data_IF_222502343452
#
_entry.id   IF_222502343452
#
_cell.length_a   1.000
_cell.length_b   1.000
_cell.length_c   1.000
_cell.angle_alpha   90.00
_cell.angle_beta   90.00
_cell.angle_gamma   90.00
#
_symmetry.space_group_name_H-M   'P 1'
#
loop_
_entity.id
_entity.type
_entity.pdbx_description
1 polymer ?
#
# COMPACT_ATOMS: atom_id res chain seq x y z
N UNK A 1 -10.93 -22.10 -90.62
CA UNK A 1 -10.14 -22.08 -89.47
C UNK A 1 -10.35 -20.82 -88.28
N UNK A 2 -11.24 -21.59 -87.39
CA UNK A 2 -11.09 -21.59 -86.14
C UNK A 2 -10.57 -21.08 -85.19
N UNK A 3 -11.48 -21.60 -84.61
CA UNK A 3 -11.94 -20.27 -83.06
C UNK A 3 -11.67 -21.03 -82.06
N UNK A 4 -11.15 -21.50 -80.86
CA UNK A 4 -10.65 -22.03 -79.78
C UNK A 4 -9.69 -21.32 -79.13
N UNK A 5 -9.72 -21.04 -78.29
CA UNK A 5 -10.13 -21.02 -76.25
C UNK A 5 -9.06 -20.97 -75.50
N UNK A 6 -9.32 -20.72 -74.24
CA UNK A 6 -7.90 -20.96 -72.95
C UNK A 6 -7.60 -19.58 -72.52
N UNK A 7 -8.99 -19.39 -71.75
CA UNK A 7 -8.66 -19.03 -70.11
C UNK A 7 -8.19 -18.29 -68.96
N UNK A 8 -8.38 -16.93 -68.64
CA UNK A 8 -7.61 -16.76 -67.90
C UNK A 8 -7.87 -17.10 -66.61
N UNK A 9 -7.24 -17.02 -65.55
CA UNK A 9 -6.83 -17.35 -63.99
C UNK A 9 -8.28 -16.65 -63.32
N UNK A 10 -8.86 -17.50 -62.27
CA UNK A 10 -9.56 -16.68 -61.40
C UNK A 10 -9.09 -16.66 -59.94
N UNK A 11 -9.45 -15.38 -59.33
CA UNK A 11 -9.12 -14.98 -57.89
C UNK A 11 -9.55 -15.76 -56.94
N UNK A 12 -9.10 -16.53 -56.38
CA UNK A 12 -9.22 -17.04 -54.90
C UNK A 12 -9.98 -16.85 -54.45
N UNK A 13 -10.91 -16.92 -53.34
CA UNK A 13 -11.78 -16.37 -52.29
C UNK A 13 -10.94 -16.47 -50.61
N UNK A 14 -11.10 -15.42 -50.29
CA UNK A 14 -10.14 -15.58 -48.60
C UNK A 14 -10.85 -17.01 -47.59
N UNK A 15 -9.94 -17.41 -47.24
CA UNK A 15 -10.14 -18.32 -46.27
C UNK A 15 -10.65 -17.68 -45.04
N UNK A 16 -12.40 -18.41 -44.96
CA UNK A 16 -12.70 -17.93 -43.33
C UNK A 16 -12.53 -18.90 -42.55
N UNK A 17 -11.39 -18.29 -41.75
CA UNK A 17 -10.89 -19.09 -40.39
C UNK A 17 -12.30 -19.17 -39.25
N UNK A 18 -13.14 -20.05 -39.19
CA UNK A 18 -13.88 -20.72 -38.44
C UNK A 18 -13.59 -20.16 -36.68
N UNK A 19 -14.21 -19.58 -36.01
CA UNK A 19 -13.77 -19.80 -34.93
C UNK A 19 -15.28 -20.27 -34.32
N UNK A 20 -15.40 -21.43 -33.28
CA UNK A 20 -16.11 -21.57 -32.58
C UNK A 20 -16.91 -20.83 -31.82
N UNK A 21 -17.90 -20.02 -31.90
CA UNK A 21 -18.69 -19.68 -30.33
C UNK A 21 -19.33 -21.02 -30.14
N UNK A 22 -20.21 -21.03 -28.75
CA UNK A 22 -21.11 -21.58 -27.72
C UNK A 22 -20.51 -23.10 -27.06
N UNK A 23 -19.97 -22.73 -25.75
CA UNK A 23 -21.04 -22.39 -24.65
C UNK A 23 -20.91 -22.00 -23.32
N UNK A 24 -21.32 -20.93 -22.59
CA UNK A 24 -21.59 -20.37 -21.27
C UNK A 24 -22.62 -21.47 -20.52
N UNK A 25 -22.76 -21.08 -19.47
CA UNK A 25 -21.93 -20.95 -18.19
C UNK A 25 -21.99 -21.86 -16.73
N UNK A 26 -21.40 -20.59 -15.96
CA UNK A 26 -21.36 -21.56 -14.57
C UNK A 26 -22.32 -21.03 -14.10
N UNK A 27 -23.63 -22.58 -13.78
CA UNK A 27 -24.70 -22.20 -13.34
C UNK A 27 -24.67 -22.33 -11.46
N UNK A 28 -24.36 -21.89 -10.58
CA UNK A 28 -25.06 -21.50 -9.48
C UNK A 28 -26.71 -22.01 -9.40
N UNK A 29 -26.76 -23.21 -8.70
CA UNK A 29 -27.99 -23.74 -8.53
C UNK A 29 -28.86 -23.32 -7.05
N UNK A 30 -29.67 -22.36 -7.15
CA UNK A 30 -30.77 -22.10 -5.91
C UNK A 30 -31.69 -23.61 -5.40
N UNK A 31 -31.17 -23.69 -4.23
CA UNK A 31 -32.22 -24.85 -3.54
C UNK A 31 -33.72 -24.53 -3.93
N UNK A 32 -34.64 -25.86 -3.80
CA UNK A 32 -36.17 -25.89 -3.55
C UNK A 32 -36.49 -26.87 -2.81
N UNK A 33 -37.02 -26.82 -1.95
CA UNK A 33 -37.52 -27.62 -0.56
C UNK A 33 -38.43 -28.73 -0.92
N UNK A 34 -38.34 -29.65 0.48
CA UNK A 34 -39.62 -30.64 0.00
C UNK A 34 -40.00 -30.25 1.58
N UNK A 35 -41.36 -29.98 1.64
CA UNK A 35 -42.35 -30.06 3.03
C UNK A 35 -41.81 -31.39 4.34
N UNK A 36 -42.39 -30.54 5.56
CA UNK A 36 -42.18 -31.27 6.46
C UNK A 36 -42.35 -30.37 7.54
N UNK A 37 -43.98 -30.38 8.63
CA UNK A 37 -44.45 -29.44 9.22
C UNK A 37 -44.04 -29.74 10.88
N UNK A 38 -44.10 -28.79 11.58
CA UNK A 38 -44.76 -28.53 12.81
C UNK A 38 -44.48 -27.31 13.44
N UNK A 39 -45.50 -26.74 13.94
CA UNK A 39 -45.43 -25.36 14.81
C UNK A 39 -46.06 -26.57 16.37
N UNK A 40 -46.12 -25.68 17.33
CA UNK A 40 -45.98 -24.10 18.13
C UNK A 40 -45.26 -24.23 19.15
N UNK A 41 -44.59 -23.25 19.82
CA UNK A 41 -44.88 -22.28 21.15
C UNK A 41 -43.88 -21.50 21.14
N UNK A 42 -45.05 -20.27 21.73
CA UNK A 42 -45.00 -19.19 22.49
C UNK A 42 -43.21 -18.37 22.60
N UNK A 43 -43.10 -17.26 22.98
CA UNK A 43 -44.09 -15.75 22.99
C UNK A 43 -43.51 -14.71 23.29
N UNK A 44 -43.69 -13.74 23.20
CA UNK A 44 -43.53 -12.24 23.89
C UNK A 44 -42.85 -11.88 24.35
N UNK A 45 -41.70 -10.91 24.13
CA UNK A 45 -41.60 -9.51 24.65
C UNK A 45 -40.76 -8.66 24.39
N UNK A 46 -41.13 -7.16 24.22
CA UNK A 46 -40.74 -6.32 23.25
C UNK A 46 -40.01 -5.46 24.61
N UNK A 47 -38.84 -4.68 24.25
CA UNK A 47 -38.74 -3.48 25.09
C UNK A 47 -37.18 -3.39 26.19
N UNK A 48 -36.27 -2.91 25.19
CA UNK A 48 -35.58 -1.99 26.49
C UNK A 48 -36.39 -0.54 26.65
N UNK A 49 -35.94 0.42 27.90
CA UNK A 49 -34.66 1.02 27.83
C UNK A 49 -33.99 1.23 28.98
N UNK A 50 -32.78 1.44 29.01
CA UNK A 50 -32.52 2.48 30.11
C UNK A 50 -32.17 2.10 31.88
N UNK A 51 -31.05 2.45 32.51
CA UNK A 51 -30.73 2.61 33.94
C UNK A 51 -29.10 2.89 34.22
N UNK A 52 -28.71 4.34 34.76
CA UNK A 52 -27.84 4.53 35.05
C UNK A 52 -27.98 4.36 36.50
N UNK A 53 -27.07 3.61 37.33
CA UNK A 53 -26.38 4.37 38.43
C UNK A 53 -25.08 3.37 38.92
N UNK A 54 -24.39 4.09 39.35
CA UNK A 54 -22.38 4.36 40.24
C UNK A 54 -23.27 3.32 41.39
N UNK A 55 -22.28 3.18 41.83
CA UNK A 55 -21.17 2.55 43.19
C UNK A 55 -20.50 2.11 42.89
N UNK A 56 -19.53 2.64 43.64
CA UNK A 56 -17.56 1.54 44.16
C UNK A 56 -18.16 1.06 45.76
N UNK A 57 -16.64 0.54 45.49
CA UNK A 57 -16.05 -0.51 46.64
C UNK A 57 -16.55 -1.81 46.99
N UNK A 58 -15.97 -2.86 47.59
CA UNK A 58 -15.05 -3.72 48.24
C UNK A 58 -14.21 -4.12 48.53
N UNK A 59 -13.32 -4.41 49.00
CA UNK A 59 -11.38 -5.10 49.35
C UNK A 59 -11.33 -6.23 49.04
N UNK A 60 -10.16 -6.58 47.88
CA UNK A 60 -9.42 -7.22 48.58
C UNK A 60 -9.61 -9.16 48.73
N UNK A 61 -8.76 -10.07 48.06
CA UNK A 61 -7.12 -10.33 48.37
C UNK A 61 -6.98 -11.57 47.47
N UNK A 62 -5.58 -10.84 46.81
CA UNK A 62 -5.17 -13.15 46.61
C UNK A 62 -3.73 -12.66 45.61
N UNK A 63 -2.71 -12.33 46.05
CA UNK A 63 -1.66 -11.79 45.14
C UNK A 63 -1.04 -13.54 44.49
N UNK A 64 -0.82 -13.70 43.53
CA UNK A 64 0.69 -14.36 42.98
C UNK A 64 1.97 -14.01 42.99
N UNK A 65 2.99 -14.45 43.43
CA UNK A 65 4.32 -13.86 43.17
C UNK A 65 5.96 -14.13 42.56
N UNK A 66 6.59 -13.61 42.31
CA UNK A 66 7.73 -13.93 41.02
C UNK A 66 8.68 -14.00 42.31
N UNK A 67 10.00 -14.89 42.12
CA UNK A 67 10.83 -15.48 42.99
C UNK A 67 12.00 -14.30 42.77
N UNK A 68 12.61 -13.74 43.89
CA UNK A 68 14.40 -13.55 44.34
C UNK A 68 15.12 -14.74 44.38
N UNK A 69 16.28 -14.54 44.39
CA UNK A 69 17.52 -14.78 45.28
C UNK A 69 18.45 -14.12 44.91
N UNK A 70 19.08 -12.78 46.19
CA UNK A 70 19.74 -13.21 47.15
C UNK A 70 21.36 -12.59 46.69
N UNK A 71 21.37 -11.71 47.72
CA UNK A 71 22.85 -10.78 47.41
C UNK A 71 23.26 -11.12 49.49
N UNK A 72 24.37 -11.65 49.95
CA UNK A 72 24.95 -11.57 50.96
C UNK A 72 26.44 -11.22 51.00
N UNK A 73 27.01 -10.23 51.18
CA UNK A 73 27.98 -10.22 52.41
C UNK A 73 29.47 -10.57 52.51
N UNK A 74 30.68 -9.45 52.16
CA UNK A 74 31.74 -9.27 52.86
C UNK A 74 33.02 -10.18 52.86
N UNK A 75 34.26 -9.44 53.33
CA UNK A 75 35.55 -9.53 53.72
C UNK A 75 36.22 -8.98 52.97
N UNK A 76 37.00 -8.04 53.54
CA UNK A 76 37.98 -6.57 53.19
C UNK A 76 39.63 -7.20 53.10
N UNK A 77 40.32 -6.78 52.57
CA UNK A 77 41.92 -6.21 52.73
C UNK A 77 42.26 -5.06 51.67
N UNK A 78 42.46 -3.75 51.75
CA UNK A 78 44.07 -3.08 52.23
C UNK A 78 44.97 -3.86 51.32
N UNK A 79 46.19 -2.85 50.47
CA UNK A 79 46.49 -1.57 50.38
C UNK A 79 46.93 -1.12 49.41
N UNK A 80 46.89 0.42 49.55
CA UNK A 80 48.17 1.31 48.45
C UNK A 80 48.47 1.44 47.32
N UNK A 81 48.19 2.38 46.36
CA UNK A 81 49.13 3.30 45.44
C UNK A 81 50.53 3.60 45.72
N UNK A 82 51.81 3.84 45.03
CA UNK A 82 51.33 5.16 44.47
C UNK A 82 52.12 5.44 42.92
N UNK A 83 52.12 6.47 42.30
CA UNK A 83 52.85 6.58 41.49
C UNK A 83 54.41 7.50 41.19
N UNK A 84 55.03 7.22 40.54
CA UNK A 84 56.06 7.84 40.17
C UNK A 84 56.50 7.98 39.08
N UNK A 85 56.97 9.44 38.04
CA UNK A 85 57.39 9.75 37.00
C UNK A 85 59.10 9.42 36.64
N UNK A 86 59.41 9.27 35.90
CA UNK A 86 60.67 9.76 35.18
C UNK A 86 61.69 9.06 34.09
N UNK A 87 61.58 9.90 33.02
CA UNK A 87 62.48 10.24 32.12
C UNK A 87 62.96 9.24 30.80
N UNK A 88 62.93 9.52 29.97
CA UNK A 88 63.89 9.12 28.30
C UNK A 88 65.38 8.57 28.38
N UNK A 89 66.08 8.20 27.49
CA UNK A 89 66.46 8.57 26.62
C UNK A 89 66.51 7.73 25.09
N UNK A 90 66.41 8.66 24.40
CA UNK A 90 67.48 8.87 22.64
C UNK A 90 67.76 7.83 22.30
N UNK A 91 67.85 6.69 21.15
CA UNK A 91 68.48 7.37 19.55
C UNK A 91 67.85 6.74 18.56
N UNK A 92 68.49 7.31 17.68
CA UNK A 92 69.10 6.91 16.13
C UNK A 92 67.83 6.49 14.90
N UNK A 93 67.75 7.61 13.94
CA UNK A 93 68.55 7.88 12.61
C UNK A 93 68.06 6.90 11.89
N UNK A 94 67.36 7.53 10.74
CA UNK A 94 68.01 7.54 9.11
C UNK A 94 66.84 8.27 8.08
N UNK A 95 67.08 8.91 7.54
CA UNK A 95 66.61 10.04 6.37
C UNK A 95 65.84 9.79 4.84
N UNK A 96 64.60 10.41 4.59
CA UNK A 96 63.79 10.65 3.59
C UNK A 96 64.21 10.78 1.94
N UNK A 97 63.64 10.67 1.06
CA UNK A 97 62.68 12.02 1.08
C UNK A 97 61.34 11.79 0.02
N UNK A 98 60.51 12.83 0.38
CA UNK A 98 59.45 14.47 -0.21
C UNK A 98 58.81 13.59 -1.35
N UNK A 99 57.46 13.75 -0.86
CA UNK A 99 56.70 14.69 -2.39
C UNK A 99 55.35 14.78 -2.00
N UNK A 100 54.59 16.13 -2.14
CA UNK A 100 53.49 16.67 -1.55
C UNK A 100 52.28 16.80 -1.11
N UNK A 101 51.95 17.10 -0.43
CA UNK A 101 50.49 17.25 0.76
C UNK A 101 49.96 18.32 -0.73
N UNK A 102 48.41 17.98 -1.07
CA UNK A 102 47.27 18.60 -1.61
C UNK A 102 46.48 19.68 -0.36
N UNK A 103 46.44 21.14 -0.49
CA UNK A 103 45.85 22.09 0.44
C UNK A 103 44.61 21.54 0.94
N UNK A 104 44.44 21.78 1.78
CA UNK A 104 42.88 22.12 2.29
C UNK A 104 42.29 23.44 1.70
N UNK A 105 41.58 23.26 1.48
CA UNK A 105 40.27 24.31 0.84
C UNK A 105 39.16 24.58 1.68
N UNK A 106 39.04 25.88 1.84
CA UNK A 106 38.03 26.50 2.99
C UNK A 106 36.53 25.75 2.75
N UNK A 107 35.20 25.55 3.73
CA UNK A 107 34.18 24.70 3.54
C UNK A 107 33.12 26.49 3.14
N UNK A 108 32.93 26.04 1.81
CA UNK A 108 31.21 27.36 1.75
C UNK A 108 30.43 27.40 2.58
N UNK A 109 30.50 28.26 3.49
CA UNK A 109 28.78 28.92 4.14
C UNK A 109 27.69 28.29 3.53
N UNK A 110 26.87 27.82 4.33
CA UNK A 110 25.52 27.87 4.51
C UNK A 110 24.44 28.68 3.93
N UNK A 111 24.57 28.74 3.02
CA UNK A 111 23.11 29.22 1.96
C UNK A 111 22.23 28.07 2.57
N UNK A 112 21.49 28.85 3.21
CA UNK A 112 20.40 28.24 3.39
C UNK A 112 19.44 28.81 2.27
N UNK A 113 18.54 27.91 1.55
CA UNK A 113 17.47 28.56 0.55
C UNK A 113 16.50 28.72 1.61
N UNK A 114 16.36 30.54 1.84
CA UNK A 114 15.62 30.86 2.37
C UNK A 114 14.05 30.42 1.77
N UNK A 115 13.36 30.05 2.54
CA UNK A 115 11.83 29.91 2.76
C UNK A 115 11.08 31.11 1.56
N UNK A 116 11.11 30.69 0.59
CA UNK A 116 10.55 31.48 -0.47
C UNK A 116 8.96 30.31 -0.14
N UNK A 117 8.42 31.35 -0.22
CA UNK A 117 6.54 30.92 0.40
C UNK A 117 5.73 30.08 -0.39
N UNK A 118 5.92 28.86 -0.24
CA UNK A 118 4.43 28.18 -0.42
C UNK A 118 3.20 28.26 1.25
N UNK A 119 2.51 29.04 1.00
CA UNK A 119 0.71 28.75 1.99
C UNK A 119 1.10 27.34 0.87
N UNK A 120 1.52 25.95 0.83
CA UNK A 120 1.17 24.75 0.33
C UNK A 120 0.07 24.47 0.95
N UNK A 121 -1.63 25.34 0.83
CA UNK A 121 -2.94 24.59 0.64
C UNK A 121 -3.04 23.42 0.62
N UNK A 122 -3.61 22.73 0.93
CA UNK A 122 -4.01 21.69 1.46
C UNK A 122 -4.35 20.95 -0.06
N UNK A 123 -3.71 20.08 -0.74
CA UNK A 123 -3.33 19.42 -2.21
C UNK A 123 -4.48 17.77 -2.19
N UNK A 124 -5.62 18.61 -3.23
CA UNK A 124 -6.06 17.30 -3.46
C UNK A 124 -6.62 16.51 -4.52
N UNK A 125 -6.32 14.60 -5.15
CA UNK A 125 -6.50 14.46 -6.36
C UNK A 125 -8.04 15.06 -7.24
N UNK A 126 -7.85 14.63 -8.16
CA UNK A 126 -8.79 14.98 -9.34
C UNK A 126 -10.16 14.60 -9.20
N UNK A 127 -9.62 13.03 -8.82
CA UNK A 127 -10.44 12.28 -8.83
C UNK A 127 -11.47 12.45 -7.38
N UNK A 128 -12.43 12.45 -7.14
CA UNK A 128 -13.73 12.90 -5.65
C UNK A 128 -14.56 11.72 -5.86
N UNK A 129 -14.83 11.08 -4.39
CA UNK A 129 -15.93 10.05 -4.65
C UNK A 129 -17.30 10.79 -3.62
N UNK A 130 -18.23 10.64 -4.41
CA UNK A 130 -19.73 10.90 -4.43
C UNK A 130 -20.51 9.83 -4.04
N UNK A 131 -20.96 9.83 -2.84
CA UNK A 131 -22.10 9.08 -2.07
C UNK A 131 -23.13 9.39 -1.87
N UNK A 132 -24.36 8.23 -1.68
CA UNK A 132 -25.74 8.84 -0.86
C UNK A 132 -26.34 9.43 -1.97
N UNK A 133 -26.40 9.26 -3.34
CA UNK A 133 -27.18 10.16 -4.24
C UNK A 133 -28.46 9.26 -4.63
N UNK A 134 -28.82 10.46 -5.32
CA UNK A 134 -30.39 9.72 -5.28
C UNK A 134 -30.57 8.70 -6.49
N UNK A 135 -31.12 7.97 -6.35
CA UNK A 135 -30.96 6.59 -6.78
C UNK A 135 -31.86 6.51 -8.24
N UNK A 136 -32.49 7.98 -8.40
CA UNK A 136 -33.01 8.19 -10.01
C UNK A 136 -32.71 9.60 -10.72
N UNK A 137 -30.67 9.93 -10.22
CA UNK A 137 -30.29 11.04 -10.70
C UNK A 137 -29.39 10.35 -11.94
N UNK A 138 -29.50 10.79 -13.02
CA UNK A 138 -28.50 10.36 -13.88
C UNK A 138 -27.17 11.09 -13.94
N UNK A 139 -26.55 11.29 -15.02
CA UNK A 139 -24.62 11.52 -15.41
C UNK A 139 -25.24 13.34 -15.69
N UNK A 140 -26.31 13.63 -16.50
CA UNK A 140 -26.50 15.01 -16.56
C UNK A 140 -26.73 15.89 -15.71
N UNK A 141 -27.63 15.00 -14.65
CA UNK A 141 -28.02 16.15 -13.51
C UNK A 141 -26.52 16.16 -12.08
N UNK A 142 -25.95 14.98 -12.47
CA UNK A 142 -24.41 15.09 -11.45
C UNK A 142 -24.06 16.15 -12.26
N UNK A 143 -23.43 16.23 -13.75
CA UNK A 143 -22.65 17.43 -13.94
C UNK A 143 -23.31 18.34 -13.85
N UNK A 144 -24.67 18.51 -14.06
CA UNK A 144 -24.59 20.14 -13.58
C UNK A 144 -25.07 20.92 -12.67
N UNK A 145 -25.03 19.73 -11.22
CA UNK A 145 -24.68 19.70 -9.87
C UNK A 145 -23.37 20.58 -9.60
N UNK A 146 -22.43 19.93 -10.27
CA UNK A 146 -20.93 20.06 -9.71
C UNK A 146 -20.46 20.93 -10.70
N UNK A 147 -20.98 20.94 -12.18
CA UNK A 147 -19.92 21.88 -13.23
C UNK A 147 -19.93 23.08 -12.53
N UNK A 148 -20.58 23.95 -11.79
CA UNK A 148 -20.10 25.27 -11.33
C UNK A 148 -18.77 25.57 -10.83
N UNK A 149 -18.23 24.57 -9.79
CA UNK A 149 -16.62 24.62 -9.77
C UNK A 149 -15.62 23.81 -10.56
N UNK A 150 -15.84 23.81 -11.92
CA UNK A 150 -14.72 23.74 -13.09
C UNK A 150 -15.48 22.61 -13.89
N UNK A 151 -14.77 22.27 -15.16
CA UNK A 151 -15.21 20.85 -16.03
C UNK A 151 -14.60 19.94 -15.17
N UNK A 152 -15.55 18.61 -15.38
CA UNK A 152 -15.48 16.99 -14.69
C UNK A 152 -16.01 16.06 -15.99
N UNK A 153 -15.64 14.91 -15.75
CA UNK A 153 -16.41 13.74 -16.23
C UNK A 153 -16.91 13.15 -14.99
N UNK A 154 -18.08 12.59 -15.26
CA UNK A 154 -18.75 11.65 -14.16
C UNK A 154 -18.73 9.64 -14.83
N UNK A 155 -17.76 9.52 -13.67
CA UNK A 155 -17.63 8.03 -13.48
C UNK A 155 -18.00 7.05 -12.74
N UNK A 156 -18.87 6.07 -13.10
CA UNK A 156 -18.72 5.03 -11.67
C UNK A 156 -18.53 3.40 -12.52
N UNK A 157 -17.76 2.59 -11.51
CA UNK A 157 -17.78 1.16 -12.39
C UNK A 157 -19.05 0.56 -12.88
N UNK A 158 -18.21 0.10 -14.19
CA UNK A 158 -19.17 -0.67 -15.15
C UNK A 158 -20.18 0.20 -16.04
N UNK A 159 -19.66 1.25 -15.59
CA UNK A 159 -21.05 2.38 -16.88
C UNK A 159 -20.77 2.08 -18.14
N UNK A 160 -19.35 1.78 -18.64
CA UNK A 160 -19.14 1.70 -20.15
C UNK A 160 -19.53 0.37 -20.61
N UNK A 161 -19.85 -0.86 -19.44
CA UNK A 161 -20.38 -2.23 -20.47
C UNK A 161 -22.19 -2.23 -19.68
N UNK A 162 -22.56 -1.72 -18.83
CA UNK A 162 -24.09 -2.06 -18.74
C UNK A 162 -24.84 -1.18 -19.33
N UNK A 163 -24.38 -0.43 -19.82
CA UNK A 163 -25.69 0.97 -20.82
C UNK A 163 -26.48 1.53 -19.28
N UNK A 164 -26.17 1.63 -18.15
CA UNK A 164 -26.71 1.99 -17.50
C UNK A 164 -26.62 3.56 -16.45
N UNK A 165 -27.58 3.85 -17.78
CA UNK A 165 -27.82 5.48 -17.14
C UNK A 165 -27.86 6.11 -15.63
N UNK A 166 -27.71 5.14 -14.34
CA UNK A 166 -27.92 5.48 -13.54
C UNK A 166 -27.08 4.33 -12.38
N UNK A 167 -26.33 5.81 -11.74
CA UNK A 167 -25.37 5.21 -10.68
C UNK A 167 -25.42 3.48 -9.94
N UNK A 168 -24.65 2.43 -9.91
CA UNK A 168 -25.36 1.73 -9.03
C UNK A 168 -24.94 1.42 -7.47
N UNK A 169 -25.70 1.48 -6.84
CA UNK A 169 -25.55 2.11 -5.41
C UNK A 169 -25.58 3.04 -4.82
N UNK A 170 -25.92 4.13 -5.29
CA UNK A 170 -25.99 5.38 -5.19
C UNK A 170 -24.44 6.35 -4.81
N UNK A 171 -23.66 5.95 -5.34
CA UNK A 171 -22.29 6.42 -5.60
C UNK A 171 -21.98 6.53 -7.19
N UNK A 172 -21.12 7.69 -7.44
CA UNK A 172 -20.14 7.95 -8.42
C UNK A 172 -19.11 8.36 -8.20
N UNK A 173 -17.47 8.60 -9.10
CA UNK A 173 -16.71 9.65 -8.79
C UNK A 173 -16.59 10.60 -9.73
N UNK A 174 -16.52 11.72 -9.42
CA UNK A 174 -16.04 13.06 -10.59
C UNK A 174 -14.93 13.18 -10.25
N UNK A 175 -14.56 13.51 -11.90
CA UNK A 175 -13.32 13.31 -12.28
C UNK A 175 -12.96 14.70 -12.92
N UNK A 176 -12.68 15.77 -12.39
CA UNK A 176 -12.13 16.68 -12.71
C UNK A 176 -10.49 17.16 -13.22
N UNK A 177 -11.42 18.05 -14.28
CA UNK A 177 -10.17 18.71 -15.18
C UNK A 177 -8.74 18.89 -13.89
N UNK A 178 -9.25 20.41 -13.18
CA UNK A 178 -7.99 20.68 -12.37
C UNK A 178 -8.07 20.66 -10.77
N UNK A 179 -7.24 20.73 -10.28
CA UNK A 179 -7.17 20.28 -8.99
C UNK A 179 -7.76 21.83 -8.09
N UNK A 180 -7.75 22.52 -8.61
CA UNK A 180 -8.30 24.09 -7.98
C UNK A 180 -9.79 23.97 -7.69
N UNK A 181 -10.73 23.34 -9.13
CA UNK A 181 -12.23 22.60 -9.09
C UNK A 181 -12.33 21.73 -7.73
N UNK A 182 -11.93 20.98 -6.89
CA UNK A 182 -11.84 20.18 -6.10
C UNK A 182 -11.64 20.82 -4.73
N UNK A 183 -10.83 21.87 -4.63
CA UNK A 183 -10.85 22.66 -3.73
C UNK A 183 -11.92 23.45 -3.56
N UNK A 184 -12.54 24.64 -4.54
CA UNK A 184 -13.81 24.92 -4.56
C UNK A 184 -15.03 24.28 -4.11
N UNK A 185 -14.96 23.09 -4.64
CA UNK A 185 -16.06 21.82 -4.20
C UNK A 185 -15.94 21.46 -2.61
N UNK A 186 -15.04 21.39 -2.18
CA UNK A 186 -14.72 21.29 -0.79
C UNK A 186 -14.81 22.37 0.23
N UNK A 187 -14.86 23.87 -0.24
CA UNK A 187 -15.01 24.96 0.55
C UNK A 187 -16.34 25.28 -0.08
N UNK A 188 -17.55 25.12 -0.76
CA UNK A 188 -18.82 24.78 -0.57
C UNK A 188 -19.77 24.01 0.07
N UNK A 189 -18.74 23.17 0.31
CA UNK A 189 -19.79 21.60 1.44
C UNK A 189 -19.94 22.15 2.48
N UNK A 190 -21.27 21.31 2.97
CA UNK A 190 -21.62 21.53 4.85
C UNK A 190 -20.79 20.58 5.04
N UNK A 191 -20.00 21.25 6.57
CA UNK A 191 -19.10 19.91 7.37
C UNK A 191 -19.92 19.61 7.90
N UNK A 192 -20.01 18.18 8.61
CA UNK A 192 -20.93 17.70 9.62
C UNK A 192 -20.00 16.29 9.66
N UNK A 193 -19.45 16.66 11.31
CA UNK A 193 -19.04 14.98 11.91
C UNK A 193 -17.52 14.94 11.15
N UNK A 194 -16.62 15.77 10.74
CA UNK A 194 -15.42 15.53 9.44
C UNK A 194 -15.73 15.02 8.30
N UNK A 195 -17.04 15.36 8.07
CA UNK A 195 -17.46 14.55 6.60
C UNK A 195 -17.77 16.02 5.96
N UNK A 196 -17.96 15.66 4.83
CA UNK A 196 -18.20 17.46 3.66
C UNK A 196 -19.58 16.55 3.03
N UNK A 197 -20.93 17.40 3.13
CA UNK A 197 -21.71 17.29 2.16
C UNK A 197 -21.88 18.32 0.94
N UNK A 198 -23.11 18.20 0.38
CA UNK A 198 -23.05 18.93 -0.65
C UNK A 198 -24.73 18.33 -1.22
N UNK A 199 -25.93 19.62 -1.32
CA UNK A 199 -27.25 19.21 -1.72
C UNK A 199 -27.06 18.82 -3.39
N UNK A 200 -27.79 18.17 -3.43
CA UNK A 200 -28.01 17.31 -5.01
C UNK A 200 -29.28 16.98 -5.13
N UNK A 201 -30.10 17.24 -6.51
CA UNK A 201 -31.61 16.87 -6.48
C UNK A 201 -31.41 16.40 -7.84
N UNK A 202 -32.36 15.34 -7.73
CA UNK A 202 -32.96 14.83 -8.97
C UNK A 202 -34.33 15.19 -9.37
N UNK A 203 -35.13 14.72 -10.61
CA UNK A 203 -36.30 15.00 -11.01
C UNK A 203 -36.92 14.37 -9.76
N UNK A 204 -37.25 13.26 -8.63
CA UNK A 204 -38.16 13.33 -7.58
C UNK A 204 -37.26 13.56 -6.62
N UNK A 205 -36.44 13.95 -5.81
CA UNK A 205 -36.11 14.16 -5.11
C UNK A 205 -35.36 15.15 -4.80
N UNK A 206 -35.55 16.47 -3.62
CA UNK A 206 -34.72 18.02 -4.17
C UNK A 206 -33.73 18.17 -2.67
N UNK A 207 -32.79 18.64 -3.05
CA UNK A 207 -32.06 19.23 -2.08
C UNK A 207 -31.55 17.85 -1.19
N UNK A 208 -31.20 16.74 -2.01
CA UNK A 208 -30.65 15.41 -0.85
C UNK A 208 -29.29 15.92 -1.02
N UNK A 209 -28.31 15.61 0.74
CA UNK A 209 -27.23 15.75 1.08
C UNK A 209 -26.65 14.74 0.23
N UNK A 210 -25.79 14.90 0.12
CA UNK A 210 -24.95 13.47 -0.89
C UNK A 210 -23.49 13.75 0.17
N UNK A 211 -22.88 12.90 0.44
CA UNK A 211 -21.25 12.61 0.65
C UNK A 211 -20.28 12.81 -0.21
N UNK A 212 -19.60 14.11 -0.29
CA UNK A 212 -18.57 14.36 -0.63
C UNK A 212 -16.86 13.54 -0.20
N UNK A 213 -16.28 12.98 -0.55
CA UNK A 213 -15.14 12.33 -0.15
C UNK A 213 -13.63 12.51 -1.21
N UNK A 214 -13.09 13.78 -0.65
CA UNK A 214 -12.14 13.87 -1.82
C UNK A 214 -10.85 13.31 -1.17
N UNK A 215 -9.91 13.08 -2.33
CA UNK A 215 -8.76 12.35 -1.43
C UNK A 215 -7.27 13.03 -1.49
N UNK A 216 -6.75 13.42 -0.27
CA UNK A 216 -5.78 14.25 0.09
C UNK A 216 -4.57 14.30 0.01
N UNK A 217 -3.98 14.64 -1.13
CA UNK A 217 -2.72 14.00 -1.67
C UNK A 217 -1.30 13.47 -0.29
N UNK A 218 -1.47 14.71 0.85
CA UNK A 218 -0.79 14.62 1.80
C UNK A 218 -0.97 12.77 2.56
N UNK A 219 -2.02 12.25 2.38
CA UNK A 219 -2.78 10.96 3.23
C UNK A 219 -2.00 9.74 2.35
N UNK A 220 -1.41 9.84 1.14
CA UNK A 220 -0.58 8.91 -0.18
C UNK A 220 0.84 8.66 0.53
N UNK A 221 1.13 9.38 1.91
CA UNK A 221 3.19 8.70 2.22
C UNK A 221 3.20 9.11 3.39
N UNK A 222 3.20 8.44 4.69
CA UNK A 222 3.64 8.71 5.71
C UNK A 222 5.23 8.08 6.28
N UNK A 223 5.81 9.02 7.16
CA UNK A 223 6.89 8.88 7.37
C UNK A 223 6.97 8.45 9.02
N UNK A 224 6.93 7.45 9.37
CA UNK A 224 7.16 7.28 10.94
C UNK A 224 8.31 7.90 11.77
N UNK A 225 9.45 7.13 11.18
CA UNK A 225 11.00 7.71 11.53
C UNK A 225 11.32 7.89 10.52
N UNK A 226 11.77 9.85 10.27
CA UNK A 226 12.70 10.16 9.61
C UNK A 226 14.06 9.98 9.43
N UNK A 227 14.38 9.70 10.63
CA UNK A 227 16.23 9.21 11.10
C UNK A 227 16.50 8.03 10.58
N UNK A 228 15.61 6.91 10.33
CA UNK A 228 16.44 5.50 9.61
C UNK A 228 16.42 5.28 8.18
N UNK A 229 17.04 5.16 7.23
CA UNK A 229 17.31 5.03 5.54
C UNK A 229 16.17 4.05 5.56
N UNK A 230 15.40 4.30 4.49
CA UNK A 230 14.36 3.34 3.96
C UNK A 230 15.31 2.39 3.16
N UNK A 231 14.87 0.98 3.10
CA UNK A 231 15.75 -0.28 2.22
C UNK A 231 14.06 -0.61 1.47
N UNK A 232 14.23 -0.20 0.49
CA UNK A 232 13.54 -1.00 -0.17
C UNK A 232 12.88 -2.42 -0.21
N UNK A 233 14.56 -3.45 0.17
CA UNK A 233 14.65 -4.90 0.33
C UNK A 233 13.65 -4.96 1.77
N UNK A 234 13.35 -4.22 2.72
CA UNK A 234 12.48 -4.77 3.56
C UNK A 234 11.23 -3.95 3.86
N UNK A 235 10.65 -3.89 2.52
CA UNK A 235 9.73 -3.57 2.23
C UNK A 235 8.32 -4.41 1.88
N UNK A 236 7.29 -4.43 2.53
CA UNK A 236 5.93 -5.47 1.93
C UNK A 236 5.18 -4.73 0.98
N UNK A 237 4.63 -5.33 0.37
CA UNK A 237 2.97 -5.17 -0.73
C UNK A 237 2.32 -5.17 -0.04
N UNK A 238 1.44 -4.63 0.51
CA UNK A 238 -0.38 -5.15 1.07
C UNK A 238 -1.50 -4.75 0.16
N UNK A 239 -2.22 -5.74 -0.34
CA UNK A 239 -2.53 -6.07 -1.43
C UNK A 239 -4.26 -6.05 -0.62
N UNK A 240 -5.15 -4.95 -1.42
CA UNK A 240 -6.51 -5.60 -0.90
C UNK A 240 -6.72 -4.00 0.31
N UNK A 241 -5.84 -3.10 0.37
CA UNK A 241 -6.25 -2.03 1.64
C UNK A 241 -7.60 -1.33 1.24
N UNK A 242 -8.48 -1.13 2.57
CA UNK A 242 -9.41 0.19 1.80
C UNK A 242 -8.91 0.98 1.62
N UNK A 243 -9.86 1.63 0.09
CA UNK A 243 -9.46 2.45 -0.19
C UNK A 243 -9.73 4.26 0.62
N UNK A 244 -10.44 4.18 1.45
CA UNK A 244 -10.71 5.14 2.89
C UNK A 244 -9.18 5.26 3.55
N UNK A 245 -8.54 4.25 3.98
CA UNK A 245 -7.19 4.41 4.42
C UNK A 245 -6.03 4.99 4.13
N UNK A 246 -5.50 5.46 5.10
CA UNK A 246 -4.78 6.61 4.70
C UNK A 246 -3.44 6.05 5.31
N UNK A 247 -1.89 6.50 4.61
CA UNK A 247 -0.83 6.03 4.63
C UNK A 247 -0.28 6.17 6.47
N UNK A 248 -0.90 7.08 7.30
CA UNK A 248 -0.69 6.73 8.70
C UNK A 248 -1.18 6.00 9.29
N UNK A 249 -2.30 5.60 8.73
CA UNK A 249 -3.34 4.97 9.39
C UNK A 249 -2.65 3.22 9.46
N UNK A 250 -2.50 3.19 8.00
CA UNK A 250 -1.71 1.82 8.01
C UNK A 250 -0.22 1.59 8.54
N UNK A 251 0.25 2.62 8.86
CA UNK A 251 1.41 2.89 9.34
C UNK A 251 1.35 2.31 11.08
N UNK A 252 0.51 2.98 11.72
CA UNK A 252 0.32 2.37 13.09
C UNK A 252 -0.09 1.00 13.05
N UNK A 253 -1.37 0.78 12.11
CA UNK A 253 -1.79 -0.79 12.41
C UNK A 253 -0.49 -1.72 12.27
N UNK A 254 0.39 -1.48 11.13
CA UNK A 254 1.20 -2.93 11.18
C UNK A 254 2.40 -2.21 12.26
N UNK A 255 2.62 -1.49 12.68
CA UNK A 255 3.82 -1.02 13.35
C UNK A 255 2.97 -1.38 14.98
N UNK A 256 1.83 -1.11 15.10
CA UNK A 256 1.27 -2.41 16.62
C UNK A 256 1.58 -3.72 16.34
N UNK A 257 1.25 -4.10 14.89
CA UNK A 257 1.45 -5.53 14.55
C UNK A 257 2.60 -6.43 15.13
N UNK A 258 3.61 -5.77 14.17
CA UNK A 258 5.01 -6.35 14.22
C UNK A 258 6.16 -5.22 14.20
N UNK A 259 5.92 -3.92 15.18
CA UNK A 259 6.89 -3.46 15.06
C UNK A 259 7.60 -2.41 14.35
N UNK A 260 8.60 -1.45 14.29
CA UNK A 260 9.53 -1.51 13.46
C UNK A 260 9.18 -0.65 12.38
N UNK A 261 8.52 -0.07 12.11
CA UNK A 261 7.40 0.48 11.05
C UNK A 261 8.22 1.72 10.50
N UNK A 262 9.13 2.60 9.50
CA UNK A 262 9.35 3.32 9.13
C UNK A 262 8.62 4.29 8.32
N UNK A 263 8.06 3.62 7.63
CA UNK A 263 7.26 4.67 6.68
C UNK A 263 6.18 3.36 5.82
N UNK A 264 5.11 4.18 5.66
CA UNK A 264 4.03 3.54 4.88
C UNK A 264 3.42 3.92 3.65
N UNK A 265 2.98 4.01 2.29
CA UNK A 265 2.44 4.56 1.61
C UNK A 265 1.20 3.86 0.73
N UNK A 266 0.41 4.43 0.13
CA UNK A 266 -0.73 3.93 -0.01
C UNK A 266 -0.40 4.13 -1.81
N UNK A 267 -0.69 2.91 -3.02
CA UNK A 267 -0.34 2.69 -4.26
C UNK A 267 -1.96 3.56 -4.78
N UNK A 268 -1.30 4.83 -5.42
CA UNK A 268 -2.47 5.74 -6.09
C UNK A 268 -2.10 5.51 -7.41
N UNK A 269 -3.17 5.46 -8.31
CA UNK A 269 -2.76 6.06 -9.88
C UNK A 269 -1.99 7.22 -10.42
N UNK A 270 -1.18 6.50 -11.23
CA UNK A 270 0.08 7.82 -11.83
C UNK A 270 -0.91 9.15 -11.78
N UNK A 271 -1.93 9.09 -12.81
CA UNK A 271 -2.70 10.09 -13.57
C UNK A 271 -3.37 11.02 -12.75
N UNK A 272 -4.25 10.33 -11.75
CA UNK A 272 -5.15 11.02 -11.20
C UNK A 272 -4.64 11.23 -9.48
N UNK A 273 -3.95 10.50 -9.65
CA UNK A 273 -2.75 10.27 -7.59
C UNK A 273 -4.47 9.82 -7.01
N UNK A 274 -4.82 8.90 -7.29
CA UNK A 274 -6.34 8.31 -7.00
C UNK A 274 -5.61 6.73 -5.93
N UNK A 275 -6.35 6.82 -4.37
CA UNK A 275 -6.28 5.03 -4.04
C UNK A 275 -6.16 4.11 -5.23
N UNK A 276 -5.53 2.75 -5.06
CA UNK A 276 -5.79 1.76 -6.11
C UNK A 276 -6.44 0.50 -5.30
N UNK A 277 -6.15 0.82 -3.53
CA UNK A 277 -6.50 -0.13 -3.10
C UNK A 277 -5.61 -1.05 -2.38
N UNK A 278 -4.21 -0.76 -2.25
CA UNK A 278 -3.43 -1.42 -2.37
C UNK A 278 -2.37 -0.05 -2.27
N UNK A 279 -1.28 -0.69 -0.90
CA UNK A 279 0.04 0.18 -0.58
C UNK A 279 1.35 -0.97 -0.12
N UNK A 280 2.26 -0.13 0.31
CA UNK A 280 3.39 -0.50 0.86
C UNK A 280 3.66 -0.11 2.14
N UNK A 281 4.21 -1.11 2.72
CA UNK A 281 5.54 -0.69 4.29
C UNK A 281 6.55 -1.09 4.45
N UNK A 282 7.55 0.20 4.85
CA UNK A 282 9.02 -0.69 5.43
C UNK A 282 9.26 -0.66 6.72
N UNK A 283 9.96 -1.66 6.52
CA UNK A 283 10.84 -1.97 8.15
C UNK A 283 11.65 -1.56 8.04
N UNK A 284 12.19 -0.99 9.79
CA UNK A 284 13.76 -0.70 10.33
C UNK A 284 14.03 -2.08 10.34
N UNK A 285 13.81 -3.02 10.53
CA UNK A 285 14.42 -4.49 11.12
C UNK A 285 13.83 -5.64 10.20
N UNK A 286 14.40 -6.76 10.15
CA UNK A 286 14.80 -7.58 9.27
C UNK A 286 13.51 -8.71 9.73
N UNK A 287 13.54 -8.59 11.41
CA UNK A 287 12.66 -9.49 12.06
C UNK A 287 11.14 -9.23 11.83
N UNK A 288 10.80 -7.90 11.57
CA UNK A 288 9.59 -7.48 11.29
C UNK A 288 8.92 -7.60 10.36
N UNK A 289 10.03 -7.32 9.66
CA UNK A 289 9.90 -7.57 8.11
C UNK A 289 9.68 -9.43 7.70
N UNK A 290 10.44 -10.01 8.02
CA UNK A 290 10.25 -11.59 7.78
C UNK A 290 8.33 -11.88 8.99
N UNK A 291 8.45 -11.26 10.02
CA UNK A 291 6.98 -11.56 10.50
C UNK A 291 6.19 -11.36 9.72
N UNK A 292 5.96 -9.87 9.05
CA UNK A 292 4.78 -9.49 8.22
C UNK A 292 4.84 -10.77 6.92
N UNK A 293 5.24 -10.98 6.75
CA UNK A 293 5.57 -11.47 5.27
C UNK A 293 5.00 -13.41 5.56
N UNK A 294 5.38 -13.90 6.81
CA UNK A 294 5.20 -14.62 7.29
C UNK A 294 3.66 -15.27 7.43
N UNK A 295 3.27 -14.10 8.06
CA UNK A 295 1.37 -13.84 8.52
C UNK A 295 0.70 -13.81 7.15
N UNK A 296 1.52 -13.31 5.70
CA UNK A 296 0.34 -14.08 4.56
C UNK A 296 -0.97 -12.90 4.33
N UNK A 297 -1.41 -12.69 5.61
CA UNK A 297 -2.79 -12.45 5.48
C UNK A 297 -2.93 -10.98 7.07
N UNK A 298 -3.57 -10.11 7.10
CA UNK A 298 -3.18 -9.23 7.98
C UNK A 298 -5.23 -8.78 7.82
N UNK A 299 -5.89 -8.91 8.88
CA UNK A 299 -7.21 -7.79 9.67
C UNK A 299 -6.98 -6.64 9.59
N UNK A 300 -7.26 -5.67 8.61
CA UNK A 300 -7.20 -3.63 9.10
C UNK A 300 -8.46 -3.30 9.35
N UNK A 301 -8.66 -3.01 10.46
CA UNK A 301 -9.61 -2.45 11.00
C UNK A 301 -9.79 -0.79 10.68
N UNK A 302 -10.55 -0.08 9.88
CA UNK A 302 -10.81 1.03 9.39
C UNK A 302 -12.13 1.64 9.82
N UNK A 303 -12.86 1.85 10.60
CA UNK A 303 -13.78 2.85 11.07
C UNK A 303 -14.80 1.18 11.48
N UNK A 304 -16.17 0.70 10.76
CA UNK A 304 -16.91 -0.10 10.64
C UNK A 304 -16.01 -1.05 9.41
N UNK A 305 -15.30 -0.50 9.01
CA UNK A 305 -14.70 -1.92 7.45
C UNK A 305 -13.77 -2.81 8.07
N UNK A 306 -14.14 -4.03 8.98
CA UNK A 306 -13.13 -4.96 8.63
C UNK A 306 -12.90 -5.57 7.39
N UNK A 307 -11.20 -5.66 7.16
CA UNK A 307 -10.89 -6.41 5.70
C UNK A 307 -9.80 -6.94 5.78
N UNK A 308 -9.67 -8.58 5.56
CA UNK A 308 -8.50 -8.97 5.15
C UNK A 308 -8.22 -8.93 4.24
N UNK A 309 -6.30 -8.11 4.61
CA UNK A 309 -5.68 -8.11 3.01
C UNK A 309 -4.78 -9.09 3.10
N UNK A 310 -3.51 -8.96 1.99
CA UNK A 310 -3.18 -9.89 1.86
C UNK A 310 -1.38 -9.14 1.51
N UNK A 311 -0.50 -9.30 2.70
CA UNK A 311 0.78 -9.31 2.41
C UNK A 311 1.72 -10.08 1.58
N UNK A 312 2.75 -9.45 0.57
CA UNK A 312 3.71 -9.93 -0.15
C UNK A 312 4.85 -9.27 0.02
N UNK A 313 6.07 -9.58 -0.06
CA UNK A 313 7.11 -9.12 -0.53
C UNK A 313 6.80 -8.34 -1.44
N UNK A 314 7.35 -7.18 -1.44
CA UNK A 314 7.48 -5.77 -2.84
C UNK A 314 8.81 -6.25 -3.21
N UNK A 315 8.74 -6.83 -4.72
CA UNK A 315 9.79 -7.10 -5.86
C UNK A 315 10.40 -5.80 -6.36
N UNK A 316 11.48 -5.75 -6.29
CA UNK A 316 12.53 -4.67 -7.19
C UNK A 316 12.96 -5.50 -7.99
N UNK A 317 13.50 -4.49 -9.31
CA UNK A 317 13.56 -5.03 -10.56
C UNK A 317 14.75 -4.56 -10.98
N UNK A 318 15.66 -4.12 -10.17
CA UNK A 318 17.61 -4.13 -10.57
C UNK A 318 18.52 -4.87 -9.53
N UNK A 319 17.85 -6.10 -9.12
CA UNK A 319 18.89 -6.48 -7.89
C UNK A 319 19.56 -7.42 -8.78
N UNK A 320 20.57 -7.45 -8.14
CA UNK A 320 21.61 -8.48 -8.58
C UNK A 320 21.14 -9.79 -7.72
N UNK A 321 21.82 -10.92 -8.24
CA UNK A 321 21.95 -12.11 -7.59
C UNK A 321 22.45 -12.29 -6.45
N UNK A 322 21.59 -12.49 -4.87
CA UNK A 322 22.41 -12.76 -3.63
C UNK A 322 23.33 -13.53 -3.76
N UNK A 323 23.64 -14.85 -4.78
CA UNK A 323 24.73 -15.46 -4.00
C UNK A 323 25.33 -15.28 -4.87
N UNK A 324 25.76 -15.07 -6.73
CA UNK A 324 26.69 -14.59 -7.09
C UNK A 324 27.13 -13.35 -7.56
N UNK A 325 26.51 -12.32 -7.07
CA UNK A 325 26.53 -10.53 -7.37
C UNK A 325 26.68 -10.26 -8.98
N UNK A 326 25.91 -11.02 -9.77
CA UNK A 326 25.97 -11.29 -10.99
C UNK A 326 27.23 -11.95 -11.75
N UNK A 327 28.26 -12.16 -11.11
CA UNK A 327 29.61 -13.06 -11.33
C UNK A 327 29.14 -14.02 -12.54
N UNK A 328 28.14 -14.87 -12.36
CA UNK A 328 27.93 -16.11 -12.84
C UNK A 328 27.10 -15.72 -14.23
N UNK A 329 26.30 -14.31 -14.18
CA UNK A 329 25.37 -13.95 -15.37
C UNK A 329 25.56 -12.53 -15.79
N UNK A 330 27.27 -12.71 -16.43
CA UNK A 330 27.56 -11.23 -17.15
C UNK A 330 27.45 -9.66 -16.75
N UNK A 331 26.88 -10.00 -15.20
CA UNK A 331 26.37 -8.82 -14.73
C UNK A 331 24.68 -8.12 -14.89
N UNK A 332 24.25 -8.99 -15.15
CA UNK A 332 22.49 -9.31 -15.52
C UNK A 332 21.86 -8.88 -14.20
N UNK A 333 20.85 -8.43 -14.17
CA UNK A 333 19.94 -8.77 -12.95
C UNK A 333 19.37 -9.96 -12.80
N UNK A 334 18.84 -10.18 -11.48
CA UNK A 334 18.70 -11.46 -11.34
C UNK A 334 16.63 -11.34 -11.93
N UNK A 335 16.83 -12.71 -12.49
CA UNK A 335 15.07 -12.94 -13.08
C UNK A 335 14.35 -13.58 -12.03
N UNK A 336 14.92 -14.04 -10.94
CA UNK A 336 14.06 -15.14 -10.25
C UNK A 336 13.84 -14.37 -8.77
N UNK A 337 12.78 -14.19 -7.95
CA UNK A 337 12.90 -13.78 -7.10
C UNK A 337 12.04 -14.82 -6.00
N UNK A 338 12.67 -15.69 -4.72
CA UNK A 338 12.17 -16.54 -4.16
C UNK A 338 11.30 -16.50 -2.79
N UNK A 339 9.75 -15.92 -2.85
CA UNK A 339 9.15 -15.39 -1.65
C UNK A 339 8.89 -16.34 -0.73
N UNK A 340 9.75 -17.52 -0.26
CA UNK A 340 9.74 -18.15 0.49
C UNK A 340 10.28 -17.56 1.46
N UNK A 341 9.71 -18.05 2.83
CA UNK A 341 10.62 -17.20 4.29
C UNK A 341 12.07 -17.85 4.60
N UNK A 342 12.29 -18.84 4.26
CA UNK A 342 13.79 -19.24 4.44
C UNK A 342 14.89 -18.95 3.32
N UNK A 343 14.32 -18.46 2.69
CA UNK A 343 14.90 -17.61 1.10
C UNK A 343 15.10 -16.10 1.25
N UNK A 344 13.66 -15.31 0.62
CA UNK A 344 13.58 -14.12 0.56
C UNK A 344 14.92 -13.16 -0.44
N UNK A 345 15.15 -13.79 -1.42
CA UNK A 345 16.33 -13.85 -2.10
C UNK A 345 16.10 -13.64 -3.91
N UNK A 346 17.14 -13.03 -4.33
CA UNK A 346 16.89 -12.70 -5.40
C UNK A 346 18.24 -14.03 -6.12
N UNK A 347 17.47 -14.60 -7.17
CA UNK A 347 18.68 -15.63 -7.82
C UNK A 347 18.64 -15.51 -9.13
N UNK A 348 19.90 -15.36 -9.55
CA UNK A 348 20.20 -16.01 -11.45
C UNK A 348 19.48 -17.64 -11.69
N UNK A 349 19.68 -17.35 -12.81
CA UNK A 349 18.72 -18.74 -13.59
C UNK A 349 20.08 -19.87 -12.75
N UNK A 350 21.05 -19.65 -12.84
CA UNK A 350 22.32 -20.95 -12.54
C UNK A 350 21.98 -21.25 -10.98
N UNK A 351 22.11 -20.15 -10.17
CA UNK A 351 22.05 -20.21 -8.87
C UNK A 351 20.94 -20.57 -8.33
N UNK A 352 19.56 -20.32 -8.94
CA UNK A 352 18.11 -20.38 -8.56
C UNK A 352 18.06 -22.07 -8.67
N UNK A 353 18.73 -23.21 -9.84
CA UNK A 353 18.74 -24.10 -10.24
C UNK A 353 19.55 -25.21 -9.07
N UNK A 354 20.92 -24.17 -8.55
CA UNK A 354 21.62 -25.17 -7.88
C UNK A 354 20.84 -25.31 -6.42
N UNK A 355 20.32 -24.16 -6.25
CA UNK A 355 19.78 -23.91 -4.94
C UNK A 355 18.67 -24.54 -4.60
N UNK A 356 17.61 -24.89 -5.41
CA UNK A 356 16.37 -24.85 -5.17
C UNK A 356 16.41 -26.69 -5.83
N UNK A 357 17.40 -27.19 -6.16
CA UNK A 357 17.34 -28.38 -6.16
C UNK A 357 17.28 -28.78 -5.72
N UNK A 358 18.20 -29.00 -4.03
CA UNK A 358 18.38 -29.29 -2.65
C UNK A 358 17.50 -29.42 -2.10
N UNK A 359 17.33 -30.89 -1.56
CA UNK A 359 16.22 -31.42 -0.84
C UNK A 359 15.33 -30.62 0.59
N UNK A 360 14.35 -29.85 0.15
CA UNK A 360 13.64 -29.12 0.78
C UNK A 360 13.51 -27.49 0.59
N UNK A 361 13.72 -27.38 -0.32
CA UNK A 361 13.67 -26.78 -1.21
C UNK A 361 13.27 -26.28 -2.84
N UNK A 362 13.08 -27.53 -2.91
CA UNK A 362 12.08 -28.34 -4.22
C UNK A 362 10.92 -28.02 -4.61
N UNK A 363 10.23 -27.41 -3.30
CA UNK A 363 9.10 -26.62 -3.67
C UNK A 363 8.86 -25.74 -3.83
N UNK A 364 9.83 -24.45 -4.00
CA UNK A 364 9.69 -23.68 -4.14
C UNK A 364 9.59 -23.26 -5.04
N UNK A 365 9.01 -21.80 -5.55
CA UNK A 365 8.59 -21.56 -6.86
C UNK A 365 8.91 -19.85 -7.03
N UNK A 366 9.56 -19.99 -8.09
CA UNK A 366 10.28 -18.41 -8.41
C UNK A 366 8.92 -17.49 -8.57
N UNK A 367 9.09 -16.42 -8.50
CA UNK A 367 8.63 -15.18 -9.02
C UNK A 367 9.08 -15.26 -10.00
N UNK A 368 8.63 -15.17 -11.36
CA UNK A 368 9.49 -14.60 -12.57
C UNK A 368 8.31 -13.39 -12.88
N UNK A 369 9.48 -12.27 -13.15
CA UNK A 369 9.29 -10.99 -13.78
C UNK A 369 8.59 -11.09 -15.36
N UNK A 370 7.60 -11.26 -15.73
CA UNK A 370 6.85 -11.03 -17.01
C UNK A 370 7.37 -9.27 -17.39
N UNK A 371 8.19 -9.63 -18.31
CA UNK A 371 8.75 -7.56 -18.70
C UNK A 371 7.95 -6.74 -19.08
N UNK A 372 8.76 -5.73 -18.22
CA UNK A 372 8.68 -4.53 -18.87
C UNK A 372 7.19 -3.74 -19.08
N UNK A 373 6.60 -3.80 -18.26
CA UNK A 373 4.84 -3.39 -18.50
C UNK A 373 4.18 -2.45 -17.00
N UNK A 374 5.23 -2.56 -15.82
CA UNK A 374 5.04 -2.03 -14.80
C UNK A 374 5.22 -0.60 -14.80
N UNK A 375 5.08 0.65 -14.39
CA UNK A 375 5.67 2.00 -14.47
C UNK A 375 6.84 1.53 -13.24
N UNK A 376 8.50 1.96 -14.15
CA UNK A 376 9.08 1.87 -13.69
C UNK A 376 9.29 2.60 -11.76
N UNK A 377 9.52 1.92 -10.71
CA UNK A 377 9.18 2.44 -9.24
C UNK A 377 9.84 4.19 -9.61
N UNK A 378 9.54 4.69 -9.26
CA UNK A 378 10.08 6.26 -9.28
C UNK A 378 11.01 6.18 -8.45
N UNK A 379 12.30 6.79 -9.47
CA UNK A 379 13.51 6.90 -8.54
C UNK A 379 12.92 7.28 -7.23
N UNK A 380 13.70 7.04 -6.27
CA UNK A 380 13.02 8.07 -4.39
C UNK A 380 13.70 9.33 -4.49
N UNK A 381 13.24 9.66 -4.92
CA UNK A 381 13.50 11.37 -5.02
C UNK A 381 12.83 12.16 -3.66
N UNK A 382 13.58 11.83 -2.68
CA UNK A 382 13.34 12.44 -1.54
C UNK A 382 13.96 14.07 -1.60
N UNK A 383 13.04 15.11 -1.55
CA UNK A 383 13.44 16.22 -1.47
C UNK A 383 13.55 16.94 -0.25
#
# INVERSE_FOLDING_TARGET
MFRAFGTAPTPEPPVSVSVPQHIMPWNYTPGVGVLGAAQPAKGFLNCSPNTLQSLAQLHNVGDWTAPQIAAGLNGKYYVEDPNTLLEEPVAMLSETPGLPQPQSMPSPSRASPSVAGSEAGERFSRKVFVGGLPPDIDEDEITASFRRFGPLVVDWPHKAESKSYFPPKGYAFLLFQDESSVQQLIEACIVDDEKLYLCVSSPTIKDKPVQIRPWRLSDADFVLDASMPLDPRKTVFVGGVPRPLKAVELAMIMDRLYGGVCYAGIDTDPELKYPKGAGRVAFSNQQSYIAAISARFVQLQHGDIDKRVEVKPYVLDDQMCDECQGQRCGGKFAPFFCANVTCLQYYCEHCWATIHSRPGREFHKPLVKEGADRPRAVPFRWC
#
